data_IF_760156714804
#
_entry.id   IF_760156714804
#
_cell.length_a   1.000
_cell.length_b   1.000
_cell.length_c   1.000
_cell.angle_alpha   90.00
_cell.angle_beta   90.00
_cell.angle_gamma   90.00
#
_symmetry.space_group_name_H-M   'P 1'
#
loop_
_entity.id
_entity.type
_entity.pdbx_description
1 polymer ?
#
# COMPACT_ATOMS: atom_id res chain seq x y z
N UNK A 1 10.34 15.88 24.63
CA UNK A 1 11.69 14.64 24.50
C UNK A 1 11.35 13.83 23.42
N UNK A 2 12.57 13.44 22.75
CA UNK A 2 12.30 12.93 21.24
C UNK A 2 11.63 11.01 21.61
N UNK A 3 10.33 11.18 21.03
CA UNK A 3 9.90 9.83 20.86
C UNK A 3 10.64 9.56 19.72
N UNK A 4 10.92 8.13 20.07
CA UNK A 4 11.49 7.57 19.01
C UNK A 4 10.41 7.03 18.45
N UNK A 5 9.81 7.41 17.09
CA UNK A 5 8.60 6.81 16.46
C UNK A 5 9.05 6.03 15.61
N UNK A 6 10.39 5.10 15.78
CA UNK A 6 10.90 4.06 14.81
C UNK A 6 10.54 2.58 15.04
N UNK A 7 9.92 1.84 14.76
CA UNK A 7 10.30 1.12 13.46
C UNK A 7 9.43 2.71 11.89
N UNK A 8 8.46 3.08 12.53
CA UNK A 8 7.54 3.96 11.56
C UNK A 8 7.96 4.66 10.86
N UNK A 9 8.33 4.08 9.54
CA UNK A 9 8.28 5.57 8.50
C UNK A 9 7.59 6.40 8.01
N UNK A 10 6.47 6.11 7.38
CA UNK A 10 5.40 6.64 7.03
C UNK A 10 4.18 6.05 7.56
N UNK A 11 2.80 7.04 8.24
CA UNK A 11 1.85 7.01 8.66
C UNK A 11 0.63 7.63 7.49
N UNK A 12 -0.35 7.10 6.43
CA UNK A 12 -1.60 8.00 5.85
C UNK A 12 -2.93 7.73 5.82
N UNK A 13 -3.67 8.47 5.99
CA UNK A 13 -5.19 8.77 6.37
C UNK A 13 -5.88 8.31 4.57
N UNK A 14 -6.26 7.69 4.07
CA UNK A 14 -6.76 7.25 2.45
C UNK A 14 -8.09 7.40 3.04
N UNK A 15 -8.80 8.17 2.00
CA UNK A 15 -10.48 7.83 2.06
C UNK A 15 -10.46 6.04 0.87
N UNK A 16 -11.49 5.18 1.54
CA UNK A 16 -11.54 4.04 0.95
C UNK A 16 -12.88 4.20 -0.35
N UNK A 17 -12.84 3.23 -0.88
CA UNK A 17 -14.32 2.83 -1.46
C UNK A 17 -15.53 3.31 -1.79
N UNK A 18 -15.70 3.13 -0.44
CA UNK A 18 -17.30 4.11 0.69
C UNK A 18 -17.18 4.89 1.38
N UNK A 19 -18.03 5.48 0.98
CA UNK A 19 -18.25 6.90 1.69
C UNK A 19 -18.15 7.13 3.40
N UNK A 20 -17.39 8.13 3.50
CA UNK A 20 -17.22 7.77 5.32
C UNK A 20 -16.06 6.61 6.18
N UNK A 21 -16.07 5.91 4.96
CA UNK A 21 -14.61 5.21 5.27
C UNK A 21 -13.57 5.21 5.16
N UNK A 22 -12.63 5.40 6.50
CA UNK A 22 -11.09 5.46 5.92
C UNK A 22 -10.08 4.44 5.94
N UNK A 23 -9.36 4.25 5.55
CA UNK A 23 -8.20 3.71 5.50
C UNK A 23 -7.07 4.12 6.45
N UNK A 24 -6.34 3.73 7.05
CA UNK A 24 -5.24 3.81 7.61
C UNK A 24 -3.77 2.84 6.81
N UNK A 25 -3.19 3.38 6.66
CA UNK A 25 -2.08 3.07 5.79
C UNK A 25 -0.75 2.96 6.58
N UNK A 26 0.52 2.54 6.89
CA UNK A 26 1.52 2.47 7.32
C UNK A 26 2.73 1.64 6.51
N UNK A 27 3.92 2.42 6.42
CA UNK A 27 5.21 1.59 6.35
C UNK A 27 6.17 1.66 7.18
N UNK A 28 6.85 0.30 7.34
CA UNK A 28 7.81 0.73 8.46
C UNK A 28 9.43 1.24 7.61
N UNK A 29 10.25 1.56 8.56
CA UNK A 29 11.64 1.67 8.01
C UNK A 29 12.24 0.19 6.88
N UNK A 30 13.09 -0.09 6.68
CA UNK A 30 13.70 -0.87 5.44
C UNK A 30 14.74 -1.65 6.35
N UNK A 31 15.23 -0.85 7.04
CA UNK A 31 16.22 -0.87 7.84
C UNK A 31 15.98 -1.87 9.43
N UNK A 32 14.38 -2.13 9.83
CA UNK A 32 13.85 -2.79 10.66
C UNK A 32 13.47 -3.91 10.82
N UNK A 33 14.19 -4.71 11.54
CA UNK A 33 14.98 -6.27 11.76
C UNK A 33 13.91 -6.81 13.56
N UNK A 34 13.22 -7.24 13.18
CA UNK A 34 12.53 -7.95 14.34
C UNK A 34 11.60 -9.54 13.56
N UNK A 35 11.05 -10.14 14.73
CA UNK A 35 10.79 -11.56 15.04
C UNK A 35 9.30 -10.96 14.62
N UNK A 36 9.28 -11.72 13.83
CA UNK A 36 7.48 -12.41 13.31
C UNK A 36 6.81 -13.26 14.54
N UNK A 37 5.78 -13.11 15.00
CA UNK A 37 4.58 -12.50 14.30
C UNK A 37 4.86 -10.68 14.35
N UNK A 38 4.30 -10.04 13.61
CA UNK A 38 4.11 -9.05 13.69
C UNK A 38 2.46 -8.46 13.72
N UNK A 39 1.99 -7.84 15.09
CA UNK A 39 0.52 -7.46 15.20
C UNK A 39 0.65 -6.48 15.21
N UNK A 40 -0.18 -5.55 14.10
CA UNK A 40 -0.46 -4.21 14.08
C UNK A 40 -2.19 -4.13 14.84
N UNK A 41 -2.05 -3.04 15.76
CA UNK A 41 -3.37 -2.22 16.36
C UNK A 41 -3.47 -1.05 15.79
N UNK A 42 -4.28 -0.33 15.20
CA UNK A 42 -5.30 0.75 14.84
C UNK A 42 -5.64 1.40 16.08
N UNK A 43 -5.11 2.44 17.18
CA UNK A 43 -5.94 3.05 18.40
C UNK A 43 -6.44 4.66 17.58
N UNK A 44 -7.42 4.39 18.26
CA UNK A 44 -8.52 5.80 18.24
C UNK A 44 -8.89 6.60 19.21
N UNK A 45 -8.94 8.00 19.07
CA UNK A 45 -8.81 9.07 20.20
C UNK A 45 -9.29 10.42 19.68
N UNK A 46 -10.14 10.93 20.09
CA UNK A 46 -10.56 12.29 19.92
C UNK A 46 -9.50 13.05 20.41
N UNK A 47 -8.62 12.69 21.10
CA UNK A 47 -7.40 13.56 21.53
C UNK A 47 -5.67 13.24 21.26
N UNK A 48 -4.87 14.26 20.33
CA UNK A 48 -3.76 13.84 20.21
C UNK A 48 -2.80 13.12 21.44
N UNK A 49 -2.86 12.99 22.53
CA UNK A 49 -2.07 12.70 23.14
C UNK A 49 -2.74 11.01 23.92
N UNK A 50 -3.56 10.69 23.24
CA UNK A 50 -4.25 9.54 23.28
C UNK A 50 -4.28 9.05 25.15
N UNK A 51 -4.83 9.93 25.58
CA UNK A 51 -5.43 9.79 27.14
C UNK A 51 -6.35 9.00 27.53
N UNK A 52 -7.20 8.62 26.36
CA UNK A 52 -8.56 8.16 26.56
C UNK A 52 -8.58 7.70 25.04
N UNK A 53 -8.74 6.29 25.23
CA UNK A 53 -8.88 5.65 24.03
C UNK A 53 -10.19 5.57 23.68
N UNK A 54 -10.26 5.39 22.45
CA UNK A 54 -12.09 5.34 21.92
C UNK A 54 -12.53 3.55 21.68
N UNK A 55 -11.78 3.58 20.95
CA UNK A 55 -11.73 2.31 20.22
C UNK A 55 -9.84 1.30 19.43
N UNK A 56 -9.68 0.40 19.50
CA UNK A 56 -8.54 -0.27 18.69
C UNK A 56 -9.72 -0.91 17.72
N UNK A 57 -8.71 -0.70 16.81
CA UNK A 57 -8.88 -1.87 15.41
C UNK A 57 -7.55 -3.18 15.09
N UNK A 58 -7.35 -4.62 15.49
CA UNK A 58 -6.70 -5.46 14.86
C UNK A 58 -6.38 -5.49 13.29
N UNK A 59 -5.30 -5.36 13.27
CA UNK A 59 -4.81 -5.10 11.66
C UNK A 59 -4.65 -6.78 11.38
N UNK A 60 -3.67 -7.16 12.99
CA UNK A 60 -2.42 -8.31 12.29
C UNK A 60 -1.19 -8.36 11.85
N UNK A 61 -0.96 -8.98 10.40
CA UNK A 61 0.11 -8.72 9.84
C UNK A 61 -0.13 -8.24 8.20
N UNK A 62 -0.63 -7.03 8.93
CA UNK A 62 -0.86 -6.47 7.17
C UNK A 62 0.02 -4.85 7.42
N UNK A 63 -0.33 -4.62 6.32
CA UNK A 63 0.41 -2.89 5.89
C UNK A 63 -1.07 -1.73 5.73
N UNK A 64 -2.19 -2.34 6.41
CA UNK A 64 -3.21 -1.38 6.56
C UNK A 64 -4.48 -1.84 7.15
N UNK A 65 -5.46 -0.71 7.77
CA UNK A 65 -6.78 -1.39 8.65
C UNK A 65 -7.76 0.03 8.13
N UNK A 66 -9.23 -0.80 7.98
CA UNK A 66 -10.31 0.09 7.72
C UNK A 66 -11.03 0.39 8.94
N UNK A 67 -11.42 2.00 9.33
CA UNK A 67 -12.19 2.17 10.03
C UNK A 67 -13.50 2.31 9.17
N UNK A 68 -14.68 1.73 9.88
CA UNK A 68 -15.83 1.33 9.45
C UNK A 68 -17.02 2.00 10.26
N UNK A 69 -16.42 2.48 11.50
CA UNK A 69 -17.37 2.88 12.47
C UNK A 69 -18.34 4.27 12.71
N UNK A 70 -17.99 5.21 11.76
CA UNK A 70 -18.69 6.62 10.87
C UNK A 70 -19.12 7.20 11.85
N UNK A 71 -18.23 7.16 13.12
CA UNK A 71 -18.67 8.31 14.25
C UNK A 71 -18.23 9.77 13.14
N UNK A 72 -17.76 9.87 12.67
CA UNK A 72 -17.59 10.97 11.49
C UNK A 72 -18.45 11.75 10.91
N UNK A 73 -19.65 11.28 10.90
CA UNK A 73 -20.84 11.64 9.68
C UNK A 73 -21.60 12.84 9.77
N UNK A 74 -21.44 13.43 11.06
CA UNK A 74 -21.55 14.64 11.22
C UNK A 74 -20.31 16.14 11.03
N UNK A 75 -19.05 15.26 11.09
CA UNK A 75 -17.84 15.71 10.52
C UNK A 75 -18.13 16.66 12.04
N UNK A 76 -17.94 16.82 13.26
CA UNK A 76 -17.78 17.52 14.24
C UNK A 76 -16.56 17.14 15.30
N UNK A 77 -16.40 15.85 15.56
CA UNK A 77 -15.33 15.33 15.74
C UNK A 77 -13.85 15.52 15.07
N UNK A 78 -13.03 15.82 15.71
CA UNK A 78 -11.78 15.21 14.90
C UNK A 78 -10.76 13.90 15.70
N UNK A 79 -10.61 13.43 14.76
CA UNK A 79 -10.07 11.46 14.79
C UNK A 79 -8.69 11.78 15.01
N UNK A 80 -7.94 11.10 15.78
CA UNK A 80 -6.29 11.20 16.30
C UNK A 80 -6.16 9.38 15.88
N UNK A 81 -5.36 8.76 15.05
CA UNK A 81 -5.18 7.46 14.48
C UNK A 81 -3.61 7.55 15.00
N UNK A 82 -3.61 6.65 15.31
CA UNK A 82 -1.76 6.05 15.37
C UNK A 82 -1.75 4.28 15.46
N UNK A 83 -0.72 4.08 15.11
CA UNK A 83 -0.42 2.57 14.87
C UNK A 83 0.26 1.77 16.34
N UNK A 84 -0.33 1.02 16.90
CA UNK A 84 0.60 0.24 17.58
C UNK A 84 1.01 -1.18 17.30
N UNK A 85 2.52 -1.55 17.12
CA UNK A 85 3.11 -2.72 16.79
C UNK A 85 3.79 -3.95 18.04
N UNK A 86 2.93 -4.63 17.78
CA UNK A 86 3.78 -5.73 18.75
C UNK A 86 4.16 -7.17 18.26
N UNK A 87 5.45 -7.01 18.65
CA UNK A 87 6.17 -8.11 17.76
C UNK A 87 6.63 -9.39 18.33
N UNK A 88 7.13 -10.67 17.62
CA UNK A 88 7.24 -11.90 18.61
C UNK A 88 8.29 -11.86 19.29
N UNK A 89 9.28 -10.71 19.88
CA UNK A 89 10.54 -10.58 20.32
C UNK A 89 10.08 -9.81 21.86
N UNK A 90 8.37 -9.08 21.55
CA UNK A 90 7.93 -8.51 22.77
C UNK A 90 7.86 -7.34 22.65
N UNK A 91 8.74 -6.56 21.67
CA UNK A 91 8.95 -5.13 21.14
C UNK A 91 7.80 -4.09 21.32
N UNK A 92 7.44 -3.14 21.43
CA UNK A 92 6.09 -2.81 21.20
C UNK A 92 6.59 -1.40 21.02
N UNK A 93 6.04 -0.97 19.91
CA UNK A 93 6.38 0.58 19.15
C UNK A 93 4.87 1.18 18.96
N UNK A 94 5.06 2.43 19.01
CA UNK A 94 4.07 2.79 18.55
C UNK A 94 4.56 4.26 17.46
N UNK A 95 3.27 4.32 16.73
CA UNK A 95 3.94 5.55 15.07
C UNK A 95 3.56 6.62 15.85
N UNK A 96 4.09 7.83 14.35
CA UNK A 96 3.56 8.78 15.32
C UNK A 96 2.35 9.46 14.92
N UNK A 97 1.50 9.81 15.78
CA UNK A 97 -0.01 10.53 15.66
C UNK A 97 -0.19 11.41 14.06
N UNK A 98 -1.46 10.31 13.54
CA UNK A 98 -1.56 11.18 12.41
C UNK A 98 -3.51 11.49 13.21
N UNK A 99 -3.81 12.95 12.90
CA UNK A 99 -4.93 13.49 13.05
C UNK A 99 -5.42 14.07 11.59
N UNK A 100 -6.48 13.22 11.81
CA UNK A 100 -7.62 13.46 10.37
C UNK A 100 -8.47 14.40 10.87
N UNK A 101 -8.41 15.68 10.18
CA UNK A 101 -9.07 16.83 10.66
C UNK A 101 -10.01 16.89 9.58
N UNK A 102 -11.21 17.17 10.03
CA UNK A 102 -12.05 17.94 9.07
C UNK A 102 -12.90 18.87 9.86
N UNK A 103 -12.43 20.80 9.99
CA UNK A 103 -13.10 21.94 9.79
C UNK A 103 -13.72 22.36 9.00
N UNK A 104 -14.46 23.28 9.74
CA UNK A 104 -15.39 23.96 8.88
C UNK A 104 -14.94 24.15 6.96
N UNK A 105 -14.11 24.66 7.06
CA UNK A 105 -13.15 25.49 6.14
C UNK A 105 -12.84 24.13 5.09
N UNK A 106 -12.22 23.17 5.29
CA UNK A 106 -11.75 22.06 4.64
C UNK A 106 -13.38 21.40 4.21
N UNK A 107 -14.30 21.12 5.04
CA UNK A 107 -15.22 20.19 4.33
C UNK A 107 -15.66 20.00 3.30
N UNK A 108 -15.22 21.01 2.53
CA UNK A 108 -15.78 21.42 1.29
C UNK A 108 -15.28 20.76 0.27
N UNK A 109 -13.56 20.59 0.71
CA UNK A 109 -12.41 20.12 0.14
C UNK A 109 -12.36 18.98 0.19
N UNK A 110 -12.98 17.96 1.58
CA UNK A 110 -13.14 16.93 1.98
C UNK A 110 -14.97 16.05 0.90
N UNK A 111 -15.21 16.64 0.69
CA UNK A 111 -16.52 16.52 -0.05
C UNK A 111 -16.11 16.03 -1.76
N UNK A 112 -15.56 17.29 -1.94
CA UNK A 112 -15.40 17.29 -3.26
C UNK A 112 -14.23 15.97 -3.98
N UNK A 113 -13.18 15.80 -2.69
CA UNK A 113 -12.82 14.83 -3.11
C UNK A 113 -13.14 13.54 -3.07
N UNK A 114 -13.99 13.28 -1.86
CA UNK A 114 -15.14 12.12 -2.02
C UNK A 114 -16.35 11.64 -3.20
N UNK A 115 -16.26 13.05 -3.32
CA UNK A 115 -17.26 13.30 -5.73
C UNK A 115 -15.96 12.93 -5.99
N UNK A 116 -14.93 13.31 -6.04
CA UNK A 116 -13.46 13.08 -7.52
C UNK A 116 -13.49 11.27 -7.53
N UNK A 117 -12.95 10.83 -5.94
CA UNK A 117 -13.06 9.53 -5.62
C UNK A 117 -14.26 8.40 -6.36
N UNK A 118 -15.39 8.61 -5.38
CA UNK A 118 -16.90 8.71 -6.32
C UNK A 118 -16.91 8.31 -7.78
N UNK A 119 -16.32 9.37 -8.65
CA UNK A 119 -16.47 9.19 -10.55
C UNK A 119 -15.81 8.23 -10.50
N UNK A 120 -14.35 8.05 -10.32
CA UNK A 120 -13.30 7.27 -10.68
C UNK A 120 -14.18 5.95 -10.12
N UNK A 121 -14.47 5.74 -9.42
CA UNK A 121 -15.51 4.27 -8.89
C UNK A 121 -16.33 4.08 -9.78
N UNK A 122 -17.25 5.13 -10.29
CA UNK A 122 -18.23 5.49 -11.44
C UNK A 122 -17.52 4.99 -12.60
N UNK A 123 -16.39 5.26 -13.07
CA UNK A 123 -15.71 5.18 -14.22
C UNK A 123 -15.87 3.74 -14.27
N UNK A 124 -14.94 2.70 -12.91
CA UNK A 124 -14.45 1.71 -13.24
C UNK A 124 -15.54 0.85 -13.12
N UNK A 125 -17.16 1.00 -13.08
CA UNK A 125 -18.17 0.22 -13.47
C UNK A 125 -18.22 -0.08 -14.70
N UNK A 126 -17.69 0.80 -15.86
CA UNK A 126 -17.83 1.00 -17.48
C UNK A 126 -16.53 0.32 -18.15
N UNK A 127 -15.37 0.86 -17.38
CA UNK A 127 -13.81 0.32 -18.35
C UNK A 127 -13.04 0.60 -17.37
N UNK A 128 -13.26 -0.15 -15.99
CA UNK A 128 -12.79 -0.79 -15.02
C UNK A 128 -12.13 -2.25 -15.02
N UNK A 129 -10.99 -2.90 -15.02
CA UNK A 129 -10.67 -3.94 -14.68
C UNK A 129 -10.39 -4.35 -13.10
N UNK A 130 -10.98 -5.56 -12.66
CA UNK A 130 -10.40 -5.93 -11.37
C UNK A 130 -9.52 -7.06 -11.73
N UNK A 131 -8.52 -6.38 -10.22
CA UNK A 131 -7.84 -7.37 -10.07
C UNK A 131 -7.16 -7.63 -8.20
N UNK A 132 -5.74 -7.70 -8.44
CA UNK A 132 -5.42 -7.64 -6.28
C UNK A 132 -4.21 -6.91 -6.73
N UNK A 133 -3.50 -6.74 -5.80
CA UNK A 133 -2.30 -5.43 -5.48
C UNK A 133 -1.93 -6.68 -4.39
N UNK A 134 -0.48 -6.98 -4.73
CA UNK A 134 0.37 -7.43 -4.02
C UNK A 134 1.47 -6.61 -3.83
N UNK A 135 1.61 -5.37 -1.85
CA UNK A 135 1.82 -5.00 -1.90
C UNK A 135 3.18 -5.49 -1.39
N UNK A 136 4.54 -4.90 -1.68
CA UNK A 136 5.95 -5.51 -0.84
C UNK A 136 6.40 -5.40 0.48
N UNK A 137 6.90 -6.65 0.83
CA UNK A 137 7.42 -6.23 2.15
C UNK A 137 9.04 -5.66 1.73
N UNK A 138 9.13 -4.71 2.84
CA UNK A 138 10.46 -4.03 2.95
C UNK A 138 11.31 -3.98 4.23
N UNK A 139 10.65 -4.78 4.96
CA UNK A 139 11.24 -5.31 6.50
C UNK A 139 11.18 -6.60 7.24
N UNK A 140 11.50 -6.82 8.17
CA UNK A 140 11.48 -8.39 8.70
C UNK A 140 12.96 -8.28 8.73
N UNK A 141 13.13 -9.99 9.62
CA UNK A 141 14.07 -10.85 9.51
C UNK A 141 14.62 -11.26 8.37
N UNK A 142 15.64 -11.10 7.65
CA UNK A 142 15.79 -11.41 6.13
C UNK A 142 16.92 -12.95 6.44
N UNK A 143 16.02 -13.93 5.60
CA UNK A 143 17.14 -15.15 5.64
C UNK A 143 18.35 -15.26 5.17
N UNK A 144 19.14 -15.19 5.78
CA UNK A 144 20.82 -15.19 5.16
C UNK A 144 21.08 -16.17 4.00
N UNK A 145 20.23 -17.67 3.75
CA UNK A 145 20.77 -18.81 3.45
C UNK A 145 19.89 -18.25 1.83
N UNK A 146 19.56 -17.26 1.78
CA UNK A 146 18.33 -16.82 0.63
C UNK A 146 19.14 -15.41 0.07
N UNK A 147 19.71 -14.78 0.56
CA UNK A 147 20.82 -13.33 -0.15
C UNK A 147 21.84 -13.41 -0.12
N UNK A 148 22.90 -12.65 -0.94
CA UNK A 148 23.83 -12.87 -1.47
C UNK A 148 24.59 -12.14 -0.06
N UNK A 149 25.34 -12.44 0.52
CA UNK A 149 26.12 -11.96 1.40
C UNK A 149 27.05 -10.43 1.07
N UNK A 150 27.39 -10.12 -0.20
CA UNK A 150 28.05 -9.17 -0.55
C UNK A 150 26.59 -8.09 -0.67
N UNK A 151 26.13 -8.45 -2.26
CA UNK A 151 24.86 -7.42 -2.36
C UNK A 151 23.76 -7.36 -1.57
N UNK A 152 23.58 -8.22 -0.82
CA UNK A 152 22.09 -8.21 0.02
C UNK A 152 20.81 -8.49 -0.95
N UNK A 153 21.56 -9.23 -2.60
CA UNK A 153 20.04 -9.64 -3.27
C UNK A 153 19.75 -10.70 -3.17
N UNK A 154 18.92 -11.44 -3.35
CA UNK A 154 18.15 -12.86 -2.99
C UNK A 154 18.61 -13.56 -4.22
N UNK A 155 19.25 -13.96 -3.51
CA UNK A 155 20.52 -15.30 -4.76
C UNK A 155 19.68 -16.38 -5.44
N UNK A 156 18.53 -16.12 -5.23
CA UNK A 156 17.56 -17.51 -6.25
C UNK A 156 15.98 -16.84 -6.19
N UNK A 157 15.68 -17.00 -7.05
CA UNK A 157 14.16 -17.28 -7.61
C UNK A 157 13.10 -18.17 -6.54
N UNK A 158 13.67 -19.23 -6.76
CA UNK A 158 13.21 -20.20 -5.81
C UNK A 158 12.74 -20.37 -4.81
N UNK A 159 12.69 -19.09 -4.20
CA UNK A 159 12.46 -19.36 -2.67
C UNK A 159 11.38 -18.90 -1.94
N UNK A 160 11.00 -18.88 -0.55
CA UNK A 160 9.69 -18.48 0.30
C UNK A 160 9.56 -17.20 0.33
N UNK A 161 10.36 -16.47 -0.09
CA UNK A 161 10.04 -14.55 -0.54
C UNK A 161 10.06 -13.90 -1.59
N UNK A 162 10.24 -14.70 -2.54
CA UNK A 162 9.38 -14.31 -4.17
C UNK A 162 10.08 -12.89 -5.04
N UNK A 163 11.33 -13.33 -4.22
CA UNK A 163 12.37 -12.45 -4.78
C UNK A 163 12.19 -10.79 -4.29
N UNK A 164 12.05 -10.82 -2.94
CA UNK A 164 11.87 -10.25 -1.91
C UNK A 164 12.91 -9.28 -1.19
N UNK A 165 13.62 -10.76 -0.87
CA UNK A 165 14.85 -11.06 0.60
C UNK A 165 13.93 -10.64 2.07
N UNK A 166 12.74 -11.30 2.13
CA UNK A 166 12.11 -11.49 3.35
C UNK A 166 10.87 -12.71 3.21
N UNK A 167 10.84 -13.10 4.66
CA UNK A 167 9.84 -14.24 4.21
C UNK A 167 8.70 -13.75 3.92
N UNK A 168 7.91 -14.75 2.94
CA UNK A 168 6.42 -14.00 2.37
C UNK A 168 6.39 -13.01 1.42
N UNK A 169 7.29 -12.63 1.53
CA UNK A 169 7.62 -11.41 0.32
C UNK A 169 6.61 -10.00 0.03
N UNK A 170 5.70 -10.41 0.02
CA UNK A 170 4.21 -9.90 0.03
C UNK A 170 3.65 -9.88 0.99
N UNK A 171 2.08 -8.98 1.39
CA UNK A 171 1.17 -8.73 2.31
C UNK A 171 0.00 -9.45 1.60
N UNK A 172 -1.32 -10.14 2.37
CA UNK A 172 -2.16 -11.27 1.82
C UNK A 172 -2.75 -10.18 0.51
N UNK A 173 -3.69 -10.72 -0.44
CA UNK A 173 -3.92 -9.84 -1.66
C UNK A 173 -4.78 -9.08 -1.46
N UNK A 174 -4.32 -7.39 -1.82
CA UNK A 174 -5.51 -6.49 -1.59
C UNK A 174 -6.47 -6.36 -3.03
N UNK A 175 -7.64 -6.62 -3.04
CA UNK A 175 -8.74 -6.61 -3.89
C UNK A 175 -8.68 -4.81 -4.52
N UNK A 176 -8.29 -4.76 -5.79
CA UNK A 176 -8.39 -3.45 -6.01
C UNK A 176 -8.91 -3.78 -7.24
N UNK A 177 -9.96 -2.13 -8.09
CA UNK A 177 -10.36 -2.14 -8.95
C UNK A 177 -9.71 -0.55 -10.26
N UNK A 178 -9.29 -0.75 -11.08
CA UNK A 178 -8.14 0.21 -11.78
C UNK A 178 -8.80 0.27 -13.58
N UNK A 179 -8.40 1.20 -13.98
CA UNK A 179 -8.38 1.46 -15.72
C UNK A 179 -7.25 1.16 -16.35
N UNK A 180 -7.46 0.74 -17.49
CA UNK A 180 -5.78 1.00 -18.18
C UNK A 180 -6.04 1.79 -19.48
N UNK A 181 -5.90 3.16 -19.00
CA UNK A 181 -5.48 3.90 -20.29
C UNK A 181 -4.46 3.95 -21.44
N UNK A 182 -3.51 3.52 -21.43
CA UNK A 182 -2.59 3.33 -22.68
C UNK A 182 -1.79 2.27 -21.94
N UNK A 183 -1.53 1.45 -23.89
CA UNK A 183 -0.25 0.63 -23.65
C UNK A 183 0.83 1.16 -24.42
N UNK A 184 2.26 1.58 -24.17
CA UNK A 184 3.20 1.93 -24.79
C UNK A 184 4.29 0.90 -25.19
N UNK A 185 4.64 0.59 -26.25
CA UNK A 185 5.42 -0.52 -26.78
C UNK A 185 7.08 0.24 -27.10
N UNK A 186 7.66 0.23 -25.93
CA UNK A 186 9.50 0.58 -26.20
C UNK A 186 10.10 -0.41 -26.68
N UNK A 187 10.69 -0.73 -27.99
CA UNK A 187 11.64 -1.24 -28.94
C UNK A 187 12.82 -0.55 -28.13
N UNK A 188 13.64 -1.38 -27.46
CA UNK A 188 15.22 -0.73 -27.04
C UNK A 188 16.05 -1.69 -27.67
N UNK A 189 17.04 -1.29 -28.23
CA UNK A 189 18.46 -2.30 -29.09
C UNK A 189 19.19 -2.89 -26.94
N UNK A 190 18.88 -3.98 -26.95
CA UNK A 190 19.83 -4.63 -25.77
C UNK A 190 21.42 -4.42 -26.13
N UNK A 191 21.72 -3.51 -24.72
CA UNK A 191 23.11 -3.20 -24.62
C UNK A 191 24.33 -4.38 -24.65
N UNK A 192 23.47 -5.87 -24.29
CA UNK A 192 24.19 -7.28 -24.30
C UNK A 192 24.21 -7.74 -25.43
N UNK A 193 23.75 -7.19 -26.70
CA UNK A 193 23.93 -7.55 -28.20
C UNK A 193 23.00 -8.93 -28.46
N UNK A 194 21.60 -9.18 -27.85
CA UNK A 194 20.42 -9.89 -27.71
C UNK A 194 19.75 -9.73 -28.79
N UNK A 195 19.53 -8.33 -29.77
CA UNK A 195 18.37 -8.19 -30.26
C UNK A 195 18.17 -6.97 -29.97
N UNK A 196 16.69 -6.78 -30.19
CA UNK A 196 16.09 -5.90 -29.86
C UNK A 196 14.96 -6.08 -29.05
N UNK A 197 15.03 -6.15 -27.55
CA UNK A 197 13.78 -6.25 -26.33
C UNK A 197 12.64 -4.97 -26.79
N UNK A 198 12.03 -5.88 -26.82
CA UNK A 198 10.51 -4.84 -26.84
C UNK A 198 9.95 -5.29 -25.20
N UNK A 199 9.19 -4.07 -24.75
CA UNK A 199 8.77 -4.16 -23.56
C UNK A 199 7.57 -3.36 -23.60
N UNK A 200 6.39 -4.13 -23.19
CA UNK A 200 5.06 -3.34 -23.34
C UNK A 200 4.76 -2.94 -21.86
N UNK A 201 4.65 -1.49 -21.62
CA UNK A 201 4.16 -0.67 -20.61
C UNK A 201 2.82 -0.04 -20.48
N UNK A 202 2.28 -0.54 -19.80
CA UNK A 202 0.78 -0.45 -19.73
C UNK A 202 0.67 0.62 -18.40
N UNK A 203 0.12 1.78 -18.92
CA UNK A 203 -0.26 2.51 -18.18
C UNK A 203 -1.81 2.38 -17.12
N UNK A 204 -1.56 2.15 -15.73
CA UNK A 204 -2.70 2.04 -15.00
C UNK A 204 -3.26 2.92 -14.36
N UNK A 205 -4.21 3.21 -14.19
CA UNK A 205 -5.25 4.43 -12.85
C UNK A 205 -5.94 3.94 -12.18
N UNK A 206 -5.23 3.95 -10.99
CA UNK A 206 -6.26 4.00 -9.62
C UNK A 206 -6.53 4.58 -8.81
N UNK A 207 -8.19 4.36 -8.26
CA UNK A 207 -8.64 5.26 -6.83
C UNK A 207 -7.14 5.55 -5.79
N UNK A 208 -7.17 6.22 -4.67
CA UNK A 208 -6.44 6.82 -3.83
C UNK A 208 -6.17 5.76 -2.80
N UNK A 209 -7.04 4.42 -2.94
CA UNK A 209 -6.75 3.39 -2.08
C UNK A 209 -6.72 2.00 -2.50
N UNK A 210 -5.31 1.37 -2.24
CA UNK A 210 -4.69 1.29 -1.63
C UNK A 210 -3.19 2.12 -2.27
N UNK A 211 -2.74 2.89 -1.45
CA UNK A 211 -1.83 3.36 -1.74
C UNK A 211 0.00 2.66 -2.45
N UNK A 212 -0.02 2.83 -3.22
CA UNK A 212 0.97 2.00 -4.21
C UNK A 212 2.14 2.71 -4.36
N UNK A 213 3.18 1.77 -4.66
CA UNK A 213 4.98 2.16 -4.51
C UNK A 213 5.12 1.33 -5.59
N UNK A 214 6.67 1.83 -6.12
CA UNK A 214 7.01 0.98 -7.13
C UNK A 214 7.66 -0.49 -6.84
N UNK A 215 7.84 -1.32 -7.16
CA UNK A 215 7.89 -2.61 -7.24
C UNK A 215 6.74 -3.48 -6.40
N UNK A 216 5.45 -2.66 -6.04
CA UNK A 216 4.32 -3.68 -6.37
C UNK A 216 3.96 -3.76 -7.28
N UNK A 217 2.78 -4.89 -7.20
CA UNK A 217 2.58 -5.66 -7.98
C UNK A 217 1.06 -5.71 -8.40
N UNK A 218 0.63 -5.87 -9.12
CA UNK A 218 -0.77 -5.93 -9.96
C UNK A 218 -1.00 -7.01 -10.90
N UNK A 219 -1.94 -8.30 -9.85
CA UNK A 219 -2.37 -9.47 -10.83
C UNK A 219 -4.08 -9.09 -11.18
N UNK A 220 -4.12 -9.63 -12.57
CA UNK A 220 -4.99 -9.53 -12.97
C UNK A 220 -6.50 -10.49 -13.02
N UNK A 221 -7.46 -10.39 -13.51
CA UNK A 221 -8.47 -11.68 -13.45
C UNK A 221 -7.68 -12.64 -14.31
N UNK A 222 -7.06 -12.62 -15.66
CA UNK A 222 -6.33 -13.34 -16.20
C UNK A 222 -5.05 -14.00 -15.75
N UNK A 223 -4.80 -13.69 -14.42
CA UNK A 223 -3.47 -14.00 -13.83
C UNK A 223 -2.00 -13.60 -14.36
N UNK A 224 -1.94 -12.34 -15.06
CA UNK A 224 -1.26 -11.94 -15.62
C UNK A 224 -0.74 -11.51 -14.63
N UNK A 225 0.87 -10.62 -14.32
CA UNK A 225 1.24 -9.99 -13.06
C UNK A 225 2.12 -8.78 -13.55
N UNK A 226 1.71 -7.34 -13.23
CA UNK A 226 2.36 -6.29 -13.85
C UNK A 226 2.62 -5.66 -12.59
N UNK A 227 4.55 -5.32 -12.45
CA UNK A 227 4.85 -5.07 -11.97
C UNK A 227 5.35 -3.10 -12.25
N UNK A 228 4.73 -2.52 -10.87
CA UNK A 228 4.77 -1.16 -11.17
C UNK A 228 6.03 -0.63 -11.37
N UNK A 229 6.69 0.74 -11.98
CA UNK A 229 7.83 0.95 -12.14
C UNK A 229 7.81 2.05 -11.85
N UNK A 230 6.82 2.89 -12.18
CA UNK A 230 6.97 4.14 -11.55
C UNK A 230 5.30 4.52 -11.42
N UNK A 231 5.50 4.85 -9.97
CA UNK A 231 3.78 5.20 -9.54
C UNK A 231 3.66 6.98 -9.05
N UNK A 232 2.82 7.96 -9.55
CA UNK A 232 2.35 9.17 -9.64
C UNK A 232 0.73 9.59 -8.69
N UNK A 233 1.14 9.95 -7.68
CA UNK A 233 -0.02 10.20 -6.53
C UNK A 233 -0.44 12.19 -7.09
N UNK A 234 -1.96 11.72 -7.35
CA UNK A 234 -2.39 12.87 -7.60
C UNK A 234 -3.14 13.20 -6.04
N UNK A 235 -2.97 14.29 -5.20
CA UNK A 235 -3.30 14.87 -4.09
C UNK A 235 -4.54 16.06 -4.14
N UNK A 236 -4.98 16.39 -3.40
CA UNK A 236 -6.38 17.04 -3.59
C UNK A 236 -5.96 18.51 -3.12
N UNK A 237 -6.12 19.43 -3.79
CA UNK A 237 -4.76 20.87 -3.08
C UNK A 237 -5.46 21.54 -1.86
N UNK A 238 -4.37 21.63 -0.84
CA UNK A 238 -4.75 21.68 0.29
C UNK A 238 -5.03 20.94 1.46
N UNK A 239 -5.07 19.73 1.07
CA UNK A 239 -5.28 18.70 1.73
C UNK A 239 -4.32 17.16 1.57
N UNK A 240 -4.08 16.32 2.67
CA UNK A 240 -3.28 15.19 2.13
C UNK A 240 -4.25 14.19 1.83
N UNK A 241 -5.06 14.35 1.01
CA UNK A 241 -6.08 13.53 0.27
C UNK A 241 -5.91 13.52 -0.94
N UNK A 242 -4.99 11.70 -0.85
CA UNK A 242 -5.02 11.14 -2.22
C UNK A 242 -6.10 10.78 -3.09
N UNK A 243 -6.25 11.07 -4.35
CA UNK A 243 -7.27 10.98 -5.28
C UNK A 243 -6.92 9.94 -5.84
N UNK A 244 -5.83 10.27 -7.22
CA UNK A 244 -6.02 9.26 -8.02
C UNK A 244 -4.74 9.10 -7.66
N UNK A 245 -4.23 7.68 -8.32
CA UNK A 245 -2.41 7.07 -9.10
C UNK A 245 -2.27 6.77 -10.28
N UNK A 246 -1.94 7.19 -10.98
CA UNK A 246 -1.38 7.07 -12.09
C UNK A 246 0.06 5.81 -12.42
N UNK A 247 -0.23 4.57 -12.26
CA UNK A 247 1.26 3.67 -12.26
C UNK A 247 1.96 3.19 -13.80
N UNK A 248 2.65 2.94 -13.83
CA UNK A 248 3.18 2.34 -15.12
C UNK A 248 3.72 0.90 -14.89
N UNK A 249 3.07 0.24 -15.62
CA UNK A 249 2.94 -1.10 -15.08
C UNK A 249 3.71 -2.16 -16.03
N UNK A 250 4.68 -2.94 -16.03
CA UNK A 250 5.65 -4.05 -17.05
C UNK A 250 5.08 -5.19 -16.61
N UNK A 251 4.66 -6.24 -17.28
CA UNK A 251 4.25 -7.35 -17.65
C UNK A 251 5.24 -8.27 -17.01
N UNK A 252 5.30 -9.07 -16.08
CA UNK A 252 6.36 -10.31 -15.47
C UNK A 252 5.88 -11.25 -16.44
N UNK A 253 7.41 -12.01 -16.77
CA UNK A 253 7.65 -13.55 -17.50
C UNK A 253 6.49 -14.48 -16.57
N UNK A 254 6.50 -15.53 -17.22
CA UNK A 254 5.39 -16.73 -16.37
C UNK A 254 6.12 -17.30 -15.74
N UNK A 255 7.57 -17.45 -15.74
CA UNK A 255 8.85 -18.12 -15.06
C UNK A 255 9.53 -16.83 -13.75
N UNK A 256 8.61 -16.07 -13.27
CA UNK A 256 8.47 -14.82 -12.15
C UNK A 256 7.60 -15.62 -11.37
N UNK A 257 8.98 -16.34 -10.05
CA UNK A 257 8.26 -16.74 -8.57
C UNK A 257 7.35 -15.70 -8.27
N UNK A 258 7.06 -14.54 -8.27
CA UNK A 258 5.77 -14.53 -8.23
C UNK A 258 4.38 -15.40 -8.59
N UNK A 259 4.47 -15.36 -9.74
CA UNK A 259 3.31 -16.14 -10.20
C UNK A 259 2.64 -17.48 -8.88
N UNK A 260 3.35 -17.58 -8.45
CA UNK A 260 3.40 -18.93 -7.05
C UNK A 260 2.50 -18.50 -6.02
N UNK A 261 2.95 -16.94 -6.11
CA UNK A 261 2.05 -16.84 -4.94
C UNK A 261 0.04 -16.92 -4.85
N UNK A 262 -0.49 -17.33 -4.25
CA UNK A 262 -1.46 -17.62 -4.52
C UNK A 262 -2.99 -16.62 -4.46
N UNK A 263 -3.62 -16.52 -5.17
CA UNK A 263 -4.33 -15.24 -5.02
C UNK A 263 -5.91 -15.86 -4.57
N UNK A 264 -6.95 -15.17 -4.11
CA UNK A 264 -8.14 -15.64 -4.29
C UNK A 264 -9.23 -15.38 -5.61
N UNK A 265 -9.96 -16.49 -5.63
CA UNK A 265 -10.52 -16.41 -6.66
C UNK A 265 -12.08 -15.51 -6.52
#
# INVERSE_FOLDING_TARGET
MASNHFPFATLSVVQTYRALEIAIQWTLDSAFRDVAPLNFTVEVSETPDFSVLLYSIEAGDNFFAIDDKKLRQGATIDLYYRVRLVTGSGGNYISPVIGHWVNKANKHLHRLAAEITRREFVRYRFTGHKGWVLKRRNYGIQDPTQLDPITGVPLSDQTSDYGTGFPGGYYPPVKISYSREAVENSSQLSSEGFGTTTQEVQKHRHAGFPMLEPYDIVVTDTNQRYRYVKVNATFMPGTDILLVQSADAVLLPLTDPIYRIPIPQ
#
